data_IF_605548912526
#
_entry.id   IF_605548912526
#
_cell.length_a   1.000
_cell.length_b   1.000
_cell.length_c   1.000
_cell.angle_alpha   90.00
_cell.angle_beta   90.00
_cell.angle_gamma   90.00
#
_symmetry.space_group_name_H-M   'P 1'
#
loop_
_entity.id
_entity.type
_entity.pdbx_description
1 polymer ?
#
# COMPACT_ATOMS: atom_id res chain seq x y z
N UNK A 1 1.73 24.28 10.51
CA UNK A 1 2.49 23.22 10.73
C UNK A 1 0.82 22.10 10.98
N UNK A 2 1.08 20.84 10.78
CA UNK A 2 0.15 20.06 11.21
C UNK A 2 0.93 18.66 10.72
N UNK A 3 0.42 17.61 12.05
CA UNK A 3 1.14 16.55 11.99
C UNK A 3 0.37 15.42 11.65
N UNK A 4 0.61 14.57 10.98
CA UNK A 4 0.74 12.73 10.75
C UNK A 4 0.67 11.70 11.38
N UNK A 5 0.12 10.62 11.97
CA UNK A 5 0.43 9.86 12.61
C UNK A 5 1.16 8.51 11.47
N UNK A 6 2.46 8.74 10.68
CA UNK A 6 2.66 7.38 9.47
C UNK A 6 3.60 6.95 10.68
N UNK A 7 3.43 5.47 10.06
CA UNK A 7 4.26 4.22 10.32
C UNK A 7 4.91 4.22 12.04
N UNK A 8 3.95 4.59 12.87
CA UNK A 8 4.03 4.83 14.27
C UNK A 8 4.61 5.86 14.82
N UNK A 9 5.28 7.07 13.92
CA UNK A 9 5.65 7.87 14.55
C UNK A 9 4.85 9.30 13.88
N UNK A 10 5.11 10.44 14.91
CA UNK A 10 4.42 11.75 14.80
C UNK A 10 5.30 12.40 14.03
N UNK A 11 4.45 12.96 12.34
CA UNK A 11 6.03 13.64 11.44
C UNK A 11 4.75 14.68 11.07
N UNK A 12 5.93 15.99 11.04
CA UNK A 12 4.97 17.24 10.86
C UNK A 12 4.86 17.85 8.86
N UNK A 13 4.23 18.08 8.74
CA UNK A 13 4.19 19.00 7.37
C UNK A 13 3.73 20.33 7.60
N UNK A 14 3.59 21.07 5.83
CA UNK A 14 3.40 22.16 6.01
C UNK A 14 2.65 22.28 4.59
N UNK A 15 2.04 21.41 4.04
CA UNK A 15 0.99 21.07 3.19
C UNK A 15 -0.43 21.53 2.78
N UNK A 16 -0.62 22.20 1.96
CA UNK A 16 -2.29 22.92 1.60
C UNK A 16 -3.00 21.89 2.06
N UNK A 17 -3.81 22.30 2.88
CA UNK A 17 -4.95 20.78 3.51
C UNK A 17 -5.98 20.06 2.05
N UNK A 18 -5.53 20.80 1.17
CA UNK A 18 -6.48 20.23 -0.25
C UNK A 18 -5.33 18.97 -0.89
N UNK A 19 -3.76 19.27 -0.67
CA UNK A 19 -3.17 18.60 -0.86
C UNK A 19 -3.12 16.76 -0.88
N UNK A 20 -3.18 15.84 -1.97
CA UNK A 20 -3.02 14.79 -1.89
C UNK A 20 -2.30 14.07 -1.37
N UNK A 21 -2.68 13.52 0.15
CA UNK A 21 -1.62 12.41 0.68
C UNK A 21 -0.65 11.93 0.35
N UNK A 22 -0.48 11.31 -0.81
CA UNK A 22 0.77 11.02 -1.56
C UNK A 22 1.92 11.86 -1.92
N UNK A 23 1.45 13.02 -2.01
CA UNK A 23 2.26 14.07 -2.23
C UNK A 23 2.90 14.55 -0.99
N UNK A 24 2.25 15.18 -0.09
CA UNK A 24 2.97 14.64 1.60
C UNK A 24 3.63 13.91 1.95
N UNK A 25 3.58 13.05 1.74
CA UNK A 25 4.27 11.24 1.44
C UNK A 25 5.34 11.58 1.22
N UNK A 26 5.59 11.68 -0.40
CA UNK A 26 6.57 12.04 -0.83
C UNK A 26 7.37 12.77 -0.83
N UNK A 27 6.62 13.98 -0.92
CA UNK A 27 7.91 14.93 -0.88
C UNK A 27 7.77 16.06 0.04
N UNK A 28 7.15 15.60 0.81
CA UNK A 28 8.14 16.54 2.27
C UNK A 28 8.09 15.51 3.62
N UNK A 29 7.20 13.65 3.51
CA UNK A 29 8.15 13.26 4.73
C UNK A 29 8.94 11.82 3.90
N UNK A 30 9.46 12.70 2.59
CA UNK A 30 10.24 11.46 1.71
C UNK A 30 10.52 10.08 2.17
N UNK A 31 8.78 9.67 2.44
CA UNK A 31 8.54 8.58 2.52
C UNK A 31 8.20 8.14 0.30
N UNK A 32 9.02 7.31 -0.35
CA UNK A 32 8.94 7.67 -1.73
C UNK A 32 8.22 6.21 -2.07
N UNK A 33 8.43 5.22 -1.33
CA UNK A 33 8.18 3.72 -1.84
C UNK A 33 6.20 3.65 -2.20
N UNK A 34 5.75 4.62 -2.08
CA UNK A 34 4.00 4.93 -2.46
C UNK A 34 4.25 5.57 -3.98
N UNK A 35 3.56 4.85 -4.90
CA UNK A 35 3.98 5.49 -6.15
C UNK A 35 2.78 6.64 -6.49
N UNK A 36 3.22 7.44 -7.83
CA UNK A 36 2.25 8.25 -8.63
C UNK A 36 1.70 7.00 -9.69
N UNK A 37 0.61 7.12 -10.12
CA UNK A 37 0.36 6.70 -11.30
C UNK A 37 -0.47 7.11 -11.92
N UNK A 38 -2.06 6.86 -12.18
CA UNK A 38 -3.28 7.57 -12.52
C UNK A 38 -3.58 8.76 -11.78
N UNK A 39 -3.54 9.13 -10.49
CA UNK A 39 -3.29 10.16 -10.16
C UNK A 39 -5.06 10.15 -9.94
N UNK A 40 -6.24 9.30 -9.82
CA UNK A 40 -8.08 9.05 -9.94
C UNK A 40 -8.15 8.20 -9.01
N UNK A 41 -7.30 7.65 -8.53
CA UNK A 41 -7.29 6.34 -7.83
C UNK A 41 -7.78 4.88 -8.34
N UNK A 42 -7.63 4.86 -9.67
CA UNK A 42 -7.65 3.57 -10.30
C UNK A 42 -6.82 2.80 -10.06
N UNK A 43 -5.57 3.21 -10.35
CA UNK A 43 -4.25 2.48 -10.73
C UNK A 43 -3.72 1.61 -9.76
N UNK A 44 -3.67 1.95 -8.68
CA UNK A 44 -3.64 1.72 -7.39
C UNK A 44 -2.32 1.51 -6.92
N UNK A 45 -0.68 1.80 -7.47
CA UNK A 45 0.23 2.46 -7.29
C UNK A 45 0.40 3.25 -5.67
N UNK A 46 -0.58 4.11 -5.50
CA UNK A 46 -0.36 4.98 -4.54
C UNK A 46 -1.24 4.28 -3.07
N UNK A 47 -1.51 3.04 -3.22
CA UNK A 47 -2.44 2.32 -2.17
C UNK A 47 -1.14 2.30 -0.50
N UNK A 48 -1.90 2.75 0.28
CA UNK A 48 -1.56 3.07 1.74
C UNK A 48 -2.59 2.19 2.43
N UNK A 49 -2.61 2.23 3.76
CA UNK A 49 -3.50 1.75 4.98
C UNK A 49 -3.84 3.33 5.75
N UNK A 50 -5.09 3.43 5.81
CA UNK A 50 -5.39 4.24 6.71
C UNK A 50 -6.49 3.57 7.70
N UNK A 51 -6.17 3.88 8.70
CA UNK A 51 -6.86 3.02 10.04
C UNK A 51 -7.21 1.23 9.70
N UNK A 52 -6.02 0.63 8.84
CA UNK A 52 -5.96 -1.14 8.21
C UNK A 52 -6.95 -0.86 7.18
N UNK A 53 -7.08 0.02 6.35
CA UNK A 53 -8.20 0.18 5.36
C UNK A 53 -7.37 0.52 4.00
N UNK A 54 -6.91 -0.41 3.04
CA UNK A 54 -6.35 0.14 1.61
C UNK A 54 -7.20 1.29 1.53
N UNK A 55 -6.41 2.06 1.09
CA UNK A 55 -6.54 3.45 0.56
C UNK A 55 -6.07 4.18 -0.52
N UNK A 56 -6.57 4.79 -1.71
CA UNK A 56 -6.04 5.13 -2.74
C UNK A 56 -5.50 6.95 -2.51
N UNK A 57 -4.18 7.02 -1.90
CA UNK A 57 -3.73 8.38 -1.28
C UNK A 57 -3.80 9.55 -2.68
N UNK A 58 -3.80 9.23 -3.28
CA UNK A 58 -4.08 10.06 -4.72
C UNK A 58 -4.85 11.04 -4.67
N UNK A 59 -6.59 10.50 -3.98
CA UNK A 59 -7.25 11.10 -4.06
C UNK A 59 -7.90 11.50 -2.61
N UNK A 60 -6.86 11.46 -1.58
CA UNK A 60 -7.15 11.79 -0.61
C UNK A 60 -6.67 12.83 -0.02
N UNK A 61 -7.53 14.10 0.02
CA UNK A 61 -6.73 15.46 0.71
C UNK A 61 -6.60 15.01 2.10
N UNK A 62 -4.96 15.77 2.27
CA UNK A 62 -4.47 15.86 3.58
C UNK A 62 -5.17 15.93 4.58
N UNK A 63 -5.84 16.87 4.57
CA UNK A 63 -7.18 17.09 5.60
C UNK A 63 -7.73 16.43 6.15
N UNK A 64 -8.33 15.88 5.46
CA UNK A 64 -9.44 14.75 5.43
C UNK A 64 -8.77 13.73 6.71
N UNK A 65 -7.82 13.45 7.01
CA UNK A 65 -6.96 12.38 7.70
C UNK A 65 -7.27 11.98 8.76
N UNK A 66 -6.94 13.54 9.30
CA UNK A 66 -7.08 14.18 10.64
C UNK A 66 -5.69 12.73 12.19
N UNK A 67 -6.47 12.24 12.92
CA UNK A 67 -5.38 11.57 13.17
C UNK A 67 -5.43 10.01 13.40
N UNK A 68 -6.12 9.82 11.88
CA UNK A 68 -6.23 8.08 11.62
C UNK A 68 -4.35 7.93 11.24
N UNK A 69 -4.36 6.63 11.50
CA UNK A 69 -2.92 6.08 11.40
C UNK A 69 -2.44 5.61 10.22
N UNK A 70 -1.95 6.26 9.64
CA UNK A 70 -1.09 5.84 8.02
C UNK A 70 -0.03 4.44 8.17
N UNK A 71 -0.32 3.60 7.28
CA UNK A 71 0.85 3.05 7.30
C UNK A 71 1.06 2.64 5.85
N UNK A 72 2.11 3.39 5.41
CA UNK A 72 3.10 3.00 4.06
C UNK A 72 4.02 1.67 3.88
N UNK A 73 4.32 1.45 2.72
CA UNK A 73 5.36 0.46 2.37
C UNK A 73 6.68 0.45 3.37
N UNK A 74 6.96 1.33 3.97
CA UNK A 74 8.21 1.07 4.38
C UNK A 74 7.86 0.75 5.84
N UNK A 75 6.34 0.81 6.10
CA UNK A 75 6.05 0.22 7.75
C UNK A 75 5.38 -0.90 7.65
N UNK A 76 5.93 -1.83 6.56
CA UNK A 76 5.28 -3.03 6.69
C UNK A 76 6.50 -3.88 7.54
N UNK A 77 7.72 -3.98 7.41
CA UNK A 77 8.62 -4.42 8.13
C UNK A 77 8.99 -4.02 9.15
N UNK A 78 8.92 -4.68 10.24
CA UNK A 78 9.57 -4.37 11.54
C UNK A 78 10.89 -5.28 11.69
N UNK A 79 11.36 -4.38 12.22
CA UNK A 79 13.37 -4.67 13.03
C UNK A 79 13.52 -5.09 11.90
N UNK A 80 13.45 -5.01 10.78
CA UNK A 80 14.11 -5.61 9.20
C UNK A 80 13.95 -6.89 8.96
N UNK A 81 12.57 -7.06 9.40
CA UNK A 81 11.90 -8.78 9.11
C UNK A 81 10.59 -8.52 8.42
N UNK A 82 10.52 -9.03 7.05
CA UNK A 82 9.74 -8.75 5.80
C UNK A 82 8.19 -9.54 6.81
N UNK A 83 7.06 -8.59 6.51
CA UNK A 83 5.69 -9.29 6.43
C UNK A 83 5.86 -10.28 5.60
N UNK A 84 4.29 -11.72 5.80
CA UNK A 84 4.62 -12.63 5.53
C UNK A 84 4.34 -12.68 3.94
N UNK A 85 3.57 -11.73 3.73
CA UNK A 85 3.26 -11.23 2.44
C UNK A 85 4.36 -10.39 1.56
N UNK A 86 5.09 -9.49 1.99
CA UNK A 86 6.43 -9.65 1.21
C UNK A 86 7.52 -10.68 1.34
N UNK A 87 7.37 -11.58 2.05
CA UNK A 87 8.18 -12.58 1.74
C UNK A 87 7.45 -13.74 1.07
N UNK A 88 6.56 -13.52 0.78
CA UNK A 88 5.73 -14.39 -0.80
C UNK A 88 6.27 -13.59 -1.89
N UNK A 89 6.43 -12.18 -1.76
CA UNK A 89 6.48 -11.64 -3.39
C UNK A 89 8.20 -12.15 -3.46
N UNK A 90 8.93 -12.13 -2.08
CA UNK A 90 10.27 -12.37 -3.04
C UNK A 90 10.53 -14.05 -3.13
N UNK A 91 10.04 -14.74 -2.35
CA UNK A 91 10.18 -15.92 -2.77
C UNK A 91 9.57 -16.72 -4.15
N UNK A 92 8.18 -15.78 -4.25
CA UNK A 92 7.66 -16.64 -6.24
C UNK A 92 8.24 -15.58 -7.18
N UNK A 93 9.49 -14.40 -6.50
CA UNK A 93 9.59 -13.79 -7.72
C UNK A 93 9.11 -12.49 -8.08
N UNK A 94 7.61 -12.16 -7.92
CA UNK A 94 6.08 -12.00 -8.02
C UNK A 94 7.13 -10.67 -8.99
N UNK A 95 7.86 -9.71 -8.64
CA UNK A 95 7.86 -8.39 -9.80
C UNK A 95 8.77 -8.23 -10.56
N UNK A 96 8.45 -7.43 -11.87
CA UNK A 96 9.17 -7.48 -13.01
C UNK A 96 9.75 -6.21 -12.68
N UNK A 97 9.12 -5.18 -13.59
CA UNK A 97 9.64 -3.32 -13.45
C UNK A 97 9.61 -3.12 -11.95
N UNK A 98 8.56 -3.78 -10.90
CA UNK A 98 8.33 -3.49 -9.22
C UNK A 98 7.55 -2.03 -9.36
N UNK A 99 7.49 -1.00 -10.48
CA UNK A 99 6.83 0.06 -10.19
C UNK A 99 5.27 -0.07 -9.26
N UNK A 100 4.41 -1.02 -9.58
CA UNK A 100 3.17 -0.91 -8.88
C UNK A 100 3.06 -1.91 -7.70
N UNK A 101 4.20 -2.47 -7.39
CA UNK A 101 4.20 -3.75 -6.20
C UNK A 101 3.95 -3.08 -5.05
N UNK A 102 4.61 -1.87 -4.78
CA UNK A 102 4.25 -1.36 -3.09
C UNK A 102 3.15 -1.17 -2.84
N UNK A 103 2.23 -0.87 -3.69
CA UNK A 103 0.59 -0.50 -4.29
C UNK A 103 0.07 -1.87 -3.84
N UNK A 104 0.51 -2.85 -4.78
CA UNK A 104 -0.04 -4.35 -4.77
C UNK A 104 0.29 -5.21 -3.44
N UNK A 105 1.51 -5.15 -2.65
CA UNK A 105 1.48 -5.60 -1.33
C UNK A 105 0.86 -5.08 -0.24
N UNK A 106 0.67 -3.74 -0.59
CA UNK A 106 -0.41 -3.08 0.30
C UNK A 106 -1.78 -3.36 0.81
N UNK A 107 -2.45 -3.32 -0.79
CA UNK A 107 -4.04 -4.19 -0.84
C UNK A 107 -3.71 -5.37 -0.40
N UNK A 108 -2.54 -6.17 -1.03
CA UNK A 108 -2.91 -7.96 -0.34
C UNK A 108 -2.57 -7.63 1.18
N UNK A 109 -1.73 -6.80 1.94
CA UNK A 109 -1.75 -7.06 3.09
C UNK A 109 -3.47 -6.79 3.73
N UNK A 110 -3.99 -5.54 3.82
CA UNK A 110 -5.06 -5.52 3.98
C UNK A 110 -6.17 -6.50 3.82
N UNK A 111 -5.76 -7.01 2.71
CA UNK A 111 -6.95 -8.51 2.32
C UNK A 111 -6.42 -9.58 3.13
N UNK A 112 -5.43 -9.58 3.35
CA UNK A 112 -5.24 -11.32 4.57
C UNK A 112 -5.32 -10.84 5.60
N UNK A 113 -5.43 -9.10 6.33
CA UNK A 113 -6.32 -9.34 7.37
C UNK A 113 -7.22 -9.04 7.55
N UNK A 114 -8.05 -8.72 7.01
CA UNK A 114 -9.84 -9.14 6.69
C UNK A 114 -10.02 -10.32 6.24
N UNK A 115 -9.06 -11.14 5.36
CA UNK A 115 -9.73 -12.71 4.84
C UNK A 115 -8.42 -13.38 4.97
N UNK A 116 -8.53 -14.14 6.00
CA UNK A 116 -6.74 -14.96 5.99
C UNK A 116 -6.51 -16.10 4.72
N UNK A 117 -7.98 -16.72 4.86
CA UNK A 117 -7.73 -17.93 3.30
C UNK A 117 -8.75 -17.26 2.00
N UNK A 118 -8.45 -16.30 1.44
CA UNK A 118 -9.37 -15.58 0.45
C UNK A 118 -9.24 -16.49 -0.81
N UNK A 119 -10.82 -17.02 -1.30
CA UNK A 119 -10.88 -17.40 -2.56
C UNK A 119 -10.07 -16.14 -3.88
N UNK A 120 -9.89 -17.25 -4.74
CA UNK A 120 -9.27 -16.16 -5.62
C UNK A 120 -10.21 -15.22 -6.47
N UNK A 121 -11.45 -15.75 -6.47
CA UNK A 121 -12.89 -14.63 -6.62
C UNK A 121 -12.68 -13.19 -5.70
N UNK A 122 -12.76 -13.42 -3.89
CA UNK A 122 -12.05 -12.54 -3.40
C UNK A 122 -10.88 -11.91 -3.67
N UNK A 123 -10.01 -12.51 -3.59
CA UNK A 123 -8.65 -12.28 -4.39
C UNK A 123 -8.53 -10.97 -5.73
N UNK A 124 -9.60 -11.15 -6.37
CA UNK A 124 -9.71 -10.39 -8.00
C UNK A 124 -10.32 -9.38 -7.71
N UNK A 125 -11.68 -9.41 -6.74
CA UNK A 125 -12.40 -8.40 -6.31
C UNK A 125 -11.79 -7.12 -5.39
N UNK A 126 -10.47 -7.71 -4.53
CA UNK A 126 -10.13 -6.87 -3.90
C UNK A 126 -8.50 -6.12 -4.13
N UNK A 127 -7.76 -7.65 -5.52
CA UNK A 127 -6.65 -6.88 -6.05
C UNK A 127 -6.78 -5.84 -7.06
N UNK A 128 -7.08 -5.11 -7.02
CA UNK A 128 -7.80 -3.96 -8.58
C UNK A 128 -6.84 -3.12 -9.06
N UNK A 129 -5.57 -3.32 -8.19
CA UNK A 129 -4.24 -2.77 -8.40
C UNK A 129 -3.93 -2.81 -10.26
N UNK A 130 -3.57 -1.69 -10.95
CA UNK A 130 -2.68 -2.15 -12.51
C UNK A 130 -1.50 -2.47 -12.41
N UNK A 131 -1.14 -3.55 -13.20
CA UNK A 131 0.71 -4.04 -13.41
C UNK A 131 0.38 -3.99 -14.85
N UNK A 132 0.93 -2.77 -15.39
CA UNK A 132 1.94 -3.20 -17.06
C UNK A 132 2.48 -4.28 -17.38
N UNK A 133 3.18 -4.59 -16.48
CA UNK A 133 3.84 -6.40 -16.91
C UNK A 133 3.31 -7.38 -16.26
N UNK A 134 2.17 -7.74 -16.44
CA UNK A 134 1.14 -8.59 -16.29
C UNK A 134 1.14 -9.53 -15.38
N UNK A 135 1.64 -9.16 -13.85
CA UNK A 135 2.18 -9.85 -12.87
C UNK A 135 0.95 -10.20 -12.01
N UNK A 136 -0.21 -10.70 -12.32
CA UNK A 136 -1.84 -10.74 -11.56
C UNK A 136 -1.41 -12.33 -11.03
N UNK A 137 -1.46 -13.62 -12.12
CA UNK A 137 -0.86 -14.96 -11.67
C UNK A 137 0.31 -15.13 -10.28
N UNK A 138 1.03 -14.26 -10.49
CA UNK A 138 2.33 -14.10 -9.47
C UNK A 138 1.99 -13.98 -8.48
N UNK A 139 1.44 -12.36 -8.14
CA UNK A 139 0.45 -11.85 -7.24
C UNK A 139 -0.26 -12.82 -6.39
N UNK A 140 -1.07 -13.42 -7.53
CA UNK A 140 -2.62 -14.26 -6.81
C UNK A 140 -1.94 -15.53 -6.12
N UNK A 141 -0.84 -15.98 -6.30
CA UNK A 141 -0.03 -17.39 -6.23
C UNK A 141 0.76 -17.34 -4.59
N UNK A 142 1.31 -15.82 -4.72
CA UNK A 142 1.97 -14.99 -3.52
C UNK A 142 0.57 -15.09 -2.69
N UNK A 143 0.16 -14.43 -2.68
CA UNK A 143 -1.16 -14.31 -1.70
C UNK A 143 -2.22 -15.29 -1.38
N UNK A 144 -2.17 -16.88 -2.23
CA UNK A 144 -2.19 -17.91 -1.89
C UNK A 144 -0.94 -18.46 -0.58
N UNK A 145 0.08 -18.41 -1.00
CA UNK A 145 1.71 -18.53 -0.50
C UNK A 145 1.43 -18.04 1.29
N UNK A 146 1.27 -16.45 1.35
CA UNK A 146 0.84 -16.22 2.43
C UNK A 146 0.14 -16.47 3.68
N UNK A 147 -1.11 -16.73 2.64
CA UNK A 147 -2.37 -17.58 3.52
C UNK A 147 -2.29 -18.36 4.47
N UNK A 148 -0.84 -19.27 3.57
CA UNK A 148 -0.64 -20.65 4.63
C UNK A 148 0.35 -20.66 5.19
N UNK A 149 1.05 -19.79 5.39
CA UNK A 149 2.30 -19.13 6.55
C UNK A 149 1.93 -18.25 7.29
#
# INVERSE_FOLDING_TARGET
>A
MAVLNVNGKALNHNADPRTPLLWVLREQLGLTGTKYGCGIAQCGACTVHIDGVATRSCQVPVSTVGAKKIVTIEGLAEDGKLNKIQAAWVEIDVPQCGYCQSGMVMAATALLAAKPKPTDAEIDAAMTNICRCGTYKQVREAIHAAAKA
#
